data_IF_853801850126
#
_entry.id   IF_853801850126
#
_cell.length_a   1.000
_cell.length_b   1.000
_cell.length_c   1.000
_cell.angle_alpha   90.00
_cell.angle_beta   90.00
_cell.angle_gamma   90.00
#
_symmetry.space_group_name_H-M   'P 1'
#
loop_
_entity.id
_entity.type
_entity.pdbx_description
1 polymer ?
#
# COMPACT_ATOMS: atom_id res chain seq x y z
N UNK A 1 33.26 58.54 -4.65
CA UNK A 1 32.18 58.97 -5.76
C UNK A 1 30.82 57.24 -5.16
N UNK A 2 30.10 58.31 -4.23
CA UNK A 2 28.69 57.81 -3.92
C UNK A 2 27.51 57.46 -5.16
N UNK A 3 27.16 56.63 -5.15
CA UNK A 3 25.69 56.24 -6.02
C UNK A 3 24.86 55.53 -5.38
N UNK A 4 23.93 55.71 -4.32
CA UNK A 4 23.01 54.81 -3.67
C UNK A 4 21.80 54.96 -4.81
N UNK A 5 21.16 53.73 -5.56
CA UNK A 5 19.89 53.67 -6.08
C UNK A 5 19.26 52.60 -5.23
N UNK A 6 18.05 52.98 -4.28
CA UNK A 6 17.16 52.38 -4.08
C UNK A 6 16.08 52.07 -4.83
N UNK A 7 15.87 50.89 -5.47
CA UNK A 7 13.79 50.99 -6.08
C UNK A 7 13.28 49.71 -5.29
N UNK A 8 12.35 50.26 -4.74
CA UNK A 8 10.96 49.95 -3.63
C UNK A 8 10.23 48.47 -3.71
N UNK A 9 9.96 48.45 -2.84
CA UNK A 9 9.15 46.92 -3.18
C UNK A 9 7.52 46.96 -3.33
N UNK A 10 6.88 46.28 -4.11
CA UNK A 10 5.77 46.49 -4.20
C UNK A 10 4.56 44.69 -3.70
N UNK A 11 4.58 45.05 -2.54
CA UNK A 11 3.73 43.84 -2.23
C UNK A 11 2.28 43.72 -2.64
N UNK A 12 1.95 42.78 -3.72
CA UNK A 12 0.75 42.57 -4.29
C UNK A 12 -0.46 41.44 -3.05
N UNK A 13 -1.10 41.96 -2.54
CA UNK A 13 -1.74 41.14 -1.52
C UNK A 13 -2.92 40.99 -2.17
N UNK A 14 -3.70 39.52 -2.75
CA UNK A 14 -4.45 39.02 -3.01
C UNK A 14 -5.37 38.44 -2.16
N UNK A 15 -6.54 39.10 -1.90
CA UNK A 15 -7.14 38.67 -1.03
C UNK A 15 -8.37 37.61 -1.44
N UNK A 16 -8.23 36.46 -1.36
CA UNK A 16 -9.44 35.26 -1.45
C UNK A 16 -10.87 35.42 -0.60
N UNK A 17 -11.57 35.28 -0.88
CA UNK A 17 -13.06 35.03 -0.37
C UNK A 17 -13.00 33.91 -0.18
N UNK A 18 -13.20 33.84 1.52
CA UNK A 18 -13.79 32.44 2.13
C UNK A 18 -15.40 31.89 1.88
N UNK A 19 -15.95 30.98 1.27
CA UNK A 19 -17.35 31.15 1.10
C UNK A 19 -17.29 29.53 2.39
N UNK A 20 -17.99 30.62 3.22
CA UNK A 20 -18.69 29.20 4.14
C UNK A 20 -20.07 28.91 3.90
N UNK A 21 -20.04 27.60 3.56
CA UNK A 21 -21.53 26.86 3.26
C UNK A 21 -21.88 26.33 4.99
N UNK A 22 -22.74 27.04 5.80
CA UNK A 22 -23.59 26.95 6.99
C UNK A 22 -24.83 26.07 6.46
N UNK A 23 -24.74 24.84 6.64
CA UNK A 23 -26.07 24.20 6.57
C UNK A 23 -26.49 23.42 7.80
N UNK A 24 -27.44 24.44 9.14
CA UNK A 24 -28.88 24.07 9.21
C UNK A 24 -29.28 22.25 9.72
N UNK A 25 -29.15 21.99 10.92
CA UNK A 25 -29.97 23.02 12.07
C UNK A 25 -31.24 22.61 11.96
N UNK A 26 -31.63 21.70 12.41
CA UNK A 26 -33.18 20.90 12.65
C UNK A 26 -33.04 19.60 14.06
N UNK A 27 -33.71 20.33 14.91
CA UNK A 27 -34.29 19.55 16.30
C UNK A 27 -35.47 18.97 16.21
N UNK A 28 -35.78 18.04 16.56
CA UNK A 28 -37.18 17.48 16.26
C UNK A 28 -37.41 16.04 17.38
N UNK A 29 -37.57 16.20 18.28
CA UNK A 29 -37.76 15.08 19.41
C UNK A 29 -39.31 15.38 19.64
N UNK A 30 -40.10 13.78 19.41
CA UNK A 30 -41.04 13.61 19.96
C UNK A 30 -41.39 12.13 18.82
N UNK A 31 -42.43 10.80 19.70
CA UNK A 31 -42.28 10.17 20.83
C UNK A 31 -42.72 8.77 21.02
N UNK A 32 -42.02 8.36 21.54
CA UNK A 32 -42.60 6.80 22.18
C UNK A 32 -43.84 6.17 21.66
N UNK A 33 -43.62 4.67 21.49
CA UNK A 33 -44.51 3.88 21.43
C UNK A 33 -44.23 2.86 20.48
N UNK A 34 -44.61 1.47 20.29
CA UNK A 34 -44.70 0.54 20.93
C UNK A 34 -44.33 -0.73 20.87
N UNK A 35 -44.10 -1.72 21.83
CA UNK A 35 -43.54 -3.05 21.58
C UNK A 35 -44.03 -4.18 21.01
N UNK A 36 -43.52 -4.71 20.76
CA UNK A 36 -44.16 -6.48 20.70
C UNK A 36 -44.27 -7.04 19.33
N UNK A 37 -43.91 -7.59 18.65
CA UNK A 37 -44.16 -9.29 18.89
C UNK A 37 -43.61 -10.60 17.29
N UNK A 38 -42.77 -11.34 17.94
CA UNK A 38 -41.88 -12.28 16.79
C UNK A 38 -42.62 -12.95 15.93
N UNK A 39 -41.95 -13.36 14.75
CA UNK A 39 -41.93 -14.53 14.89
C UNK A 39 -41.99 -14.92 12.72
N UNK A 40 -41.27 -16.01 12.30
CA UNK A 40 -40.41 -16.10 11.12
C UNK A 40 -40.88 -16.27 10.06
N UNK A 41 -40.00 -16.21 8.99
CA UNK A 41 -40.10 -16.56 7.98
C UNK A 41 -38.53 -17.27 7.31
N UNK A 42 -38.73 -18.36 7.10
CA UNK A 42 -37.54 -19.16 6.58
C UNK A 42 -37.48 -18.96 4.82
N UNK A 43 -36.12 -19.64 4.69
CA UNK A 43 -35.50 -19.72 3.63
C UNK A 43 -35.82 -19.50 2.16
N UNK A 44 -35.49 -18.71 1.56
CA UNK A 44 -35.26 -19.03 -0.28
C UNK A 44 -33.75 -18.44 0.14
N UNK A 45 -33.10 -19.70 -0.13
CA UNK A 45 -31.61 -19.71 -0.64
C UNK A 45 -31.32 -19.17 -2.13
N UNK A 46 -31.23 -18.05 -2.24
CA UNK A 46 -30.59 -17.62 -3.78
C UNK A 46 -29.09 -17.56 -3.54
N UNK A 47 -28.40 -18.29 -3.94
CA UNK A 47 -26.50 -18.18 -4.21
C UNK A 47 -26.29 -16.77 -4.68
N UNK A 48 -26.27 -16.11 -4.03
CA UNK A 48 -25.44 -14.72 -4.52
C UNK A 48 -24.16 -15.01 -4.00
N UNK A 49 -23.03 -15.51 -4.52
CA UNK A 49 -21.80 -15.07 -4.91
C UNK A 49 -21.17 -13.83 -4.82
N UNK A 50 -21.54 -13.47 -3.34
CA UNK A 50 -20.89 -12.32 -2.53
C UNK A 50 -19.41 -12.81 -2.53
N UNK A 51 -18.59 -12.23 -4.04
CA UNK A 51 -17.07 -11.98 -3.87
C UNK A 51 -16.85 -10.62 -2.75
N UNK A 52 -16.89 -11.61 -1.60
CA UNK A 52 -16.43 -10.77 -0.06
C UNK A 52 -14.86 -10.58 -0.63
N UNK A 53 -14.84 -9.04 -0.87
CA UNK A 53 -12.76 -9.16 -0.94
C UNK A 53 -12.39 -9.66 0.22
N UNK A 54 -11.82 -10.81 -0.77
CA UNK A 54 -10.91 -11.98 0.45
C UNK A 54 -9.80 -10.93 0.77
N UNK A 55 -10.18 -10.69 2.50
CA UNK A 55 -9.24 -9.62 2.63
C UNK A 55 -8.01 -9.93 3.41
N UNK A 56 -7.69 -11.71 3.10
CA UNK A 56 -6.66 -12.49 3.09
C UNK A 56 -5.94 -13.02 2.22
N UNK A 57 -4.48 -12.31 2.06
CA UNK A 57 -3.68 -13.18 0.38
C UNK A 57 -3.62 -14.24 0.11
N UNK A 58 -4.14 -14.02 -1.11
CA UNK A 58 -3.91 -15.51 -1.91
C UNK A 58 -2.58 -16.31 -2.26
N UNK A 59 -2.45 -16.63 -1.38
CA UNK A 59 -1.30 -18.06 -1.44
C UNK A 59 -1.24 -18.95 -2.48
N UNK A 60 -2.42 -19.24 -2.85
CA UNK A 60 -2.63 -20.21 -3.94
C UNK A 60 -1.61 -20.17 -5.53
N UNK A 61 -1.53 -19.68 -5.61
CA UNK A 61 -0.70 -18.64 -7.00
C UNK A 61 0.64 -18.54 -6.62
N UNK A 62 2.04 -18.63 -7.38
CA UNK A 62 3.01 -18.41 -7.01
C UNK A 62 3.71 -17.78 -8.95
N UNK A 63 3.82 -16.73 -8.74
CA UNK A 63 4.23 -15.77 -9.47
C UNK A 63 6.14 -15.40 -9.41
N UNK A 64 6.68 -15.10 -8.55
CA UNK A 64 8.49 -15.35 -9.02
C UNK A 64 8.46 -15.86 -7.29
N UNK A 65 9.65 -16.61 -7.30
CA UNK A 65 10.58 -17.21 -6.30
C UNK A 65 12.00 -16.67 -6.49
N UNK A 66 12.10 -15.36 -5.32
CA UNK A 66 13.61 -14.59 -5.11
C UNK A 66 13.74 -15.27 -4.10
N UNK A 67 15.35 -15.62 -4.40
CA UNK A 67 16.44 -16.77 -3.23
C UNK A 67 17.51 -14.92 -2.87
N UNK A 68 17.29 -14.39 -1.76
CA UNK A 68 18.30 -13.35 -1.49
C UNK A 68 19.40 -14.14 -0.56
N UNK A 69 20.92 -13.56 -0.90
CA UNK A 69 21.39 -14.25 -0.23
C UNK A 69 21.74 -14.27 1.11
N UNK A 70 21.13 -13.18 1.86
CA UNK A 70 20.99 -13.25 3.47
C UNK A 70 20.36 -14.83 4.23
N UNK A 71 19.78 -15.39 3.10
CA UNK A 71 18.51 -16.45 3.90
C UNK A 71 17.42 -16.63 3.81
N UNK A 72 16.82 -15.02 3.16
CA UNK A 72 15.53 -14.99 3.15
C UNK A 72 15.11 -15.17 1.53
N UNK A 73 14.02 -15.85 1.38
CA UNK A 73 13.66 -15.99 0.44
C UNK A 73 11.80 -15.42 -0.05
N UNK A 74 11.94 -14.83 -0.80
CA UNK A 74 10.52 -14.32 -1.54
C UNK A 74 9.79 -14.70 -2.30
N UNK A 75 8.78 -15.27 -2.12
CA UNK A 75 7.57 -15.85 -2.87
C UNK A 75 6.35 -14.84 -3.44
N UNK A 76 5.93 -14.25 -4.16
CA UNK A 76 5.74 -13.51 -4.82
C UNK A 76 4.33 -14.19 -5.10
N UNK A 77 2.68 -14.16 -4.64
CA UNK A 77 1.45 -14.90 -5.08
C UNK A 77 0.90 -14.02 -5.46
N UNK A 78 0.58 -12.75 -5.43
CA UNK A 78 -0.65 -11.92 -6.72
C UNK A 78 0.42 -10.61 -7.01
N UNK A 79 -0.31 -10.06 -7.72
CA UNK A 79 0.33 -8.99 -8.38
C UNK A 79 -1.45 -8.03 -8.73
N UNK A 80 -2.68 -7.51 -8.22
CA UNK A 80 -3.40 -7.37 -8.70
C UNK A 80 -3.98 -5.85 -9.03
N UNK A 81 -4.38 -4.95 -10.12
CA UNK A 81 -5.09 -4.16 -10.05
C UNK A 81 -6.27 -4.14 -9.09
N UNK A 82 -6.62 -2.76 -8.38
CA UNK A 82 -7.62 -2.45 -7.89
C UNK A 82 -8.62 -1.61 -7.97
N UNK A 83 -9.66 -1.61 -7.80
CA UNK A 83 -10.66 -0.17 -7.98
C UNK A 83 -10.04 1.05 -7.11
N UNK A 84 -9.97 1.70 -7.92
CA UNK A 84 -9.06 3.13 -7.12
C UNK A 84 -7.51 3.69 -7.57
N UNK A 85 -6.96 2.64 -9.16
CA UNK A 85 -6.26 3.03 -9.31
C UNK A 85 -4.84 2.73 -8.71
N UNK A 86 -4.64 1.56 -8.06
CA UNK A 86 -4.05 0.76 -7.44
C UNK A 86 -3.51 -0.81 -7.91
N UNK A 87 -2.30 -1.31 -7.62
CA UNK A 87 -1.55 -2.46 -7.85
C UNK A 87 -0.96 -3.06 -6.70
N UNK A 88 -1.76 -3.90 -5.91
CA UNK A 88 -1.63 -4.45 -4.80
C UNK A 88 -0.79 -5.93 -5.45
N UNK A 89 0.59 -5.66 -4.44
CA UNK A 89 1.57 -7.19 -4.63
C UNK A 89 1.25 -7.81 -3.20
N UNK A 90 0.97 -9.51 -3.40
CA UNK A 90 0.88 -10.31 -1.94
C UNK A 90 1.94 -11.15 -2.18
N UNK A 91 2.49 -11.44 -1.15
CA UNK A 91 3.52 -12.51 -1.35
C UNK A 91 4.05 -13.28 0.61
N UNK A 92 4.84 -13.83 0.35
CA UNK A 92 5.57 -14.61 1.77
C UNK A 92 6.81 -14.34 2.25
N UNK A 93 7.08 -14.16 2.94
CA UNK A 93 9.11 -13.95 3.29
C UNK A 93 9.64 -15.20 4.15
N UNK A 94 10.07 -15.98 3.74
CA UNK A 94 10.85 -17.55 4.58
C UNK A 94 12.05 -17.00 5.06
N UNK A 95 12.59 -17.51 6.41
CA UNK A 95 13.95 -17.76 6.31
C UNK A 95 14.10 -18.72 6.32
N UNK A 96 14.93 -19.42 5.45
CA UNK A 96 15.70 -20.55 4.75
C UNK A 96 16.93 -20.73 5.49
N UNK A 97 16.98 -19.69 6.73
CA UNK A 97 19.08 -20.42 7.37
C UNK A 97 18.26 -21.17 8.30
N UNK A 98 19.15 -22.14 8.90
CA UNK A 98 18.83 -22.87 9.71
C UNK A 98 19.02 -21.72 11.40
N UNK A 99 18.94 -20.64 11.82
CA UNK A 99 18.83 -19.78 12.81
C UNK A 99 17.41 -18.18 12.68
N UNK A 100 17.33 -17.88 13.41
CA UNK A 100 16.60 -16.40 13.76
C UNK A 100 17.49 -15.47 12.63
N UNK A 101 17.11 -15.28 11.83
CA UNK A 101 17.63 -13.68 10.79
C UNK A 101 17.31 -12.88 11.14
N UNK A 102 17.93 -11.81 10.98
CA UNK A 102 17.35 -10.40 11.03
C UNK A 102 17.25 -9.82 9.70
N UNK A 103 16.06 -8.68 9.43
CA UNK A 103 15.17 -8.26 8.44
C UNK A 103 16.87 -7.16 7.65
N UNK A 104 16.63 -7.48 6.71
CA UNK A 104 17.80 -6.39 5.91
C UNK A 104 17.15 -4.92 6.46
N UNK A 105 17.66 -4.13 7.03
CA UNK A 105 17.68 -2.41 6.92
C UNK A 105 17.35 -2.03 5.71
N UNK A 106 17.95 -2.62 4.40
CA UNK A 106 18.06 -1.90 3.07
C UNK A 106 16.37 -1.95 2.51
N UNK A 107 15.37 -2.99 3.26
CA UNK A 107 13.86 -3.32 2.99
C UNK A 107 12.91 -2.01 2.99
N UNK A 108 13.38 -0.92 4.05
CA UNK A 108 12.92 -0.25 4.32
C UNK A 108 13.19 1.27 3.11
N UNK A 109 13.94 0.83 1.77
CA UNK A 109 14.52 1.97 1.05
C UNK A 109 15.31 3.11 1.50
N UNK A 110 16.01 3.57 0.45
CA UNK A 110 16.80 4.94 1.16
C UNK A 110 16.05 5.74 1.14
N UNK A 111 14.69 6.09 1.13
CA UNK A 111 14.42 7.27 1.17
C UNK A 111 13.84 8.04 2.78
N UNK A 112 14.13 9.21 3.04
CA UNK A 112 14.67 9.74 4.40
C UNK A 112 13.00 9.22 4.88
N UNK A 113 12.08 10.13 4.34
CA UNK A 113 10.79 9.47 4.99
C UNK A 113 10.15 8.30 5.21
N UNK A 114 10.37 7.29 4.52
CA UNK A 114 10.19 6.09 4.61
C UNK A 114 10.92 5.35 5.72
N UNK A 115 12.32 5.81 5.74
CA UNK A 115 13.34 5.60 7.12
C UNK A 115 12.63 5.89 8.35
N UNK A 116 12.37 6.83 8.33
CA UNK A 116 11.91 7.19 9.60
C UNK A 116 10.70 6.82 10.47
N UNK A 117 9.58 5.81 9.33
CA UNK A 117 8.41 5.12 9.78
C UNK A 117 9.04 3.71 10.39
N UNK A 118 10.13 3.33 10.50
CA UNK A 118 10.32 1.71 11.25
C UNK A 118 10.23 1.39 9.89
N UNK A 119 10.37 -0.17 10.55
CA UNK A 119 10.93 -1.42 9.72
C UNK A 119 9.68 -1.58 8.53
N UNK A 120 9.79 -1.68 7.47
CA UNK A 120 9.50 -1.93 6.71
C UNK A 120 9.78 -2.43 4.99
N UNK A 121 8.65 -2.83 3.90
CA UNK A 121 9.39 -3.29 2.79
C UNK A 121 8.86 -2.08 1.84
N UNK A 122 8.94 -0.52 2.25
CA UNK A 122 9.06 0.72 1.47
C UNK A 122 9.80 0.91 0.55
N UNK A 123 10.90 0.42 0.78
CA UNK A 123 11.96 -0.21 -0.41
C UNK A 123 11.71 -1.20 -1.79
N UNK A 124 10.87 -2.09 -1.58
CA UNK A 124 10.05 -2.66 -2.64
C UNK A 124 9.76 -1.76 -3.79
N UNK A 125 10.32 -1.93 -4.97
CA UNK A 125 10.13 -1.14 -6.31
C UNK A 125 9.00 -2.08 -7.59
N UNK A 126 8.22 -1.45 -8.18
CA UNK A 126 8.16 -1.86 -9.47
C UNK A 126 8.84 -1.10 -10.91
N UNK A 127 9.00 -2.20 -11.58
CA UNK A 127 9.76 -1.80 -13.05
C UNK A 127 8.61 -1.79 -14.42
N UNK A 128 8.00 -0.89 -14.71
CA UNK A 128 7.48 -1.33 -16.29
C UNK A 128 8.77 -0.98 -17.23
N UNK A 129 9.42 -1.95 -17.74
CA UNK A 129 10.24 -1.70 -18.95
C UNK A 129 10.34 -1.20 -20.00
N UNK A 130 8.66 -1.56 -20.55
CA UNK A 130 8.34 -0.75 -21.68
C UNK A 130 7.62 0.76 -21.84
N UNK A 131 6.94 0.60 -20.97
CA UNK A 131 6.46 1.93 -20.11
C UNK A 131 7.50 3.16 -19.35
N UNK A 132 9.04 2.41 -19.64
CA UNK A 132 10.36 3.06 -18.45
C UNK A 132 9.91 3.86 -17.72
N UNK A 133 8.96 3.46 -16.39
CA UNK A 133 8.74 3.59 -15.28
C UNK A 133 8.79 3.25 -14.10
N UNK A 134 9.19 3.63 -13.34
CA UNK A 134 9.54 3.02 -11.96
C UNK A 134 9.00 3.55 -11.12
N UNK A 135 7.59 2.43 -10.27
CA UNK A 135 6.65 2.56 -9.20
C UNK A 135 7.18 2.39 -8.01
N UNK A 136 7.12 3.00 -6.79
CA UNK A 136 7.45 2.84 -5.46
C UNK A 136 5.89 2.94 -4.71
N UNK A 137 6.59 1.83 -3.75
CA UNK A 137 5.30 1.94 -2.65
C UNK A 137 4.71 2.82 -1.94
N UNK A 138 3.46 3.14 -2.03
CA UNK A 138 2.63 4.32 -1.73
C UNK A 138 3.14 4.54 -0.40
N UNK A 139 2.37 5.95 -0.45
CA UNK A 139 2.66 6.33 1.15
C UNK A 139 1.22 6.85 1.78
N UNK A 140 1.05 7.00 3.04
CA UNK A 140 0.08 7.84 3.77
C UNK A 140 0.59 9.31 3.70
N UNK A 141 0.11 10.00 4.59
CA UNK A 141 -0.26 11.79 4.44
C UNK A 141 0.91 11.80 5.48
N UNK A 142 1.60 10.86 6.42
CA UNK A 142 2.53 11.10 7.18
C UNK A 142 3.61 10.16 6.85
N UNK A 143 3.62 9.74 5.61
CA UNK A 143 5.20 9.22 5.05
C UNK A 143 4.89 7.40 5.63
N UNK A 144 3.89 6.98 6.05
CA UNK A 144 3.94 5.81 6.03
C UNK A 144 4.16 4.94 5.06
N UNK A 145 5.03 3.97 4.48
CA UNK A 145 4.81 3.06 3.39
C UNK A 145 3.39 2.30 3.69
N UNK A 146 2.64 2.19 2.44
CA UNK A 146 1.08 0.83 2.24
C UNK A 146 1.76 -0.23 2.18
N UNK A 147 2.43 -0.62 3.02
CA UNK A 147 2.88 -2.14 2.60
C UNK A 147 2.72 -3.05 4.92
N UNK A 148 3.51 -4.35 4.57
CA UNK A 148 3.56 -4.93 5.78
C UNK A 148 4.87 -4.44 6.62
N UNK A 149 4.61 -3.89 8.05
CA UNK A 149 5.40 -3.79 8.43
C UNK A 149 5.84 -3.91 10.05
N UNK A 150 7.19 -3.81 10.43
CA UNK A 150 7.01 -4.66 12.05
C UNK A 150 8.20 -5.78 11.67
N UNK A 151 8.66 -6.08 10.45
CA UNK A 151 9.45 -7.51 10.16
C UNK A 151 10.95 -7.32 10.68
N UNK A 152 10.99 -7.73 12.02
CA UNK A 152 12.73 -7.10 12.61
C UNK A 152 12.95 -8.80 12.38
N UNK A 153 12.96 -9.77 12.98
CA UNK A 153 13.58 -10.82 12.91
C UNK A 153 12.17 -11.78 12.72
N UNK A 154 12.74 -12.84 11.76
CA UNK A 154 12.17 -14.23 11.59
C UNK A 154 13.15 -14.97 11.94
N UNK A 155 12.26 -16.64 12.59
CA UNK A 155 12.37 -17.37 12.91
C UNK A 155 13.16 -18.48 12.06
N UNK A 156 13.68 -19.53 12.39
CA UNK A 156 14.39 -20.72 11.38
C UNK A 156 13.29 -21.23 10.92
N UNK A 157 13.32 -20.99 9.53
CA UNK A 157 12.03 -21.67 8.77
C UNK A 157 10.69 -20.91 8.90
N UNK A 158 10.78 -20.09 9.59
CA UNK A 158 9.02 -19.08 9.29
C UNK A 158 9.14 -18.29 8.42
N UNK A 159 7.67 -17.97 7.94
CA UNK A 159 7.24 -17.20 6.60
C UNK A 159 6.51 -16.35 7.31
N UNK A 160 6.66 -15.13 6.98
CA UNK A 160 5.75 -13.90 6.68
C UNK A 160 4.94 -13.63 6.07
N UNK A 161 3.64 -13.64 5.45
CA UNK A 161 3.17 -12.80 4.97
C UNK A 161 2.85 -11.48 5.01
N UNK A 162 3.40 -10.96 3.34
CA UNK A 162 3.81 -9.25 3.28
C UNK A 162 2.50 -9.15 2.00
N UNK A 163 2.39 -7.82 1.79
CA UNK A 163 1.78 -7.40 1.08
C UNK A 163 2.72 -5.50 0.39
N UNK A 164 2.35 -5.07 -0.32
CA UNK A 164 2.67 -3.87 -0.93
C UNK A 164 1.60 -3.03 -2.08
N UNK A 165 1.78 -1.85 -1.76
CA UNK A 165 0.53 -1.31 -2.74
C UNK A 165 1.30 -0.03 -3.66
N UNK A 166 1.36 -0.23 -4.56
CA UNK A 166 2.11 0.44 -5.91
C UNK A 166 0.64 1.44 -6.69
N UNK A 167 0.98 2.97 -7.05
CA UNK A 167 0.07 3.14 -8.14
C UNK A 167 0.13 1.99 -9.30
N UNK A 168 -0.89 2.12 -9.82
CA UNK A 168 -1.16 0.89 -11.02
C UNK A 168 -0.40 1.68 -12.02
N UNK A 169 0.24 0.56 -12.59
CA UNK A 169 0.78 0.72 -14.33
C UNK A 169 -0.57 0.77 -14.89
N UNK A 170 -0.49 1.32 -16.71
CA UNK A 170 -1.26 1.41 -17.26
C UNK A 170 -1.75 0.26 -17.56
N UNK A 171 -2.93 0.07 -18.26
CA UNK A 171 -3.86 -1.30 -18.23
C UNK A 171 -2.98 -1.93 -19.59
N UNK A 172 -2.11 -0.96 -20.31
CA UNK A 172 -1.71 -2.34 -21.65
C UNK A 172 -0.33 -3.16 -21.09
N UNK A 173 0.33 -2.49 -19.63
CA UNK A 173 1.29 -3.13 -19.05
C UNK A 173 0.93 -4.53 -18.05
N UNK A 174 1.32 -5.37 -18.63
CA UNK A 174 0.96 -6.93 -17.96
C UNK A 174 1.73 -7.23 -17.15
N UNK A 175 3.26 -7.04 -17.59
CA UNK A 175 3.97 -7.42 -16.77
C UNK A 175 5.33 -6.17 -16.30
N UNK A 176 5.36 -6.55 -14.75
CA UNK A 176 6.76 -5.94 -14.29
C UNK A 176 8.03 -6.18 -13.74
N UNK A 177 8.90 -5.77 -13.67
CA UNK A 177 10.18 -6.12 -13.26
C UNK A 177 10.10 -5.50 -11.23
N UNK A 178 10.17 -6.74 -10.51
CA UNK A 178 9.65 -6.59 -8.72
C UNK A 178 11.26 -6.33 -8.56
N UNK A 179 11.36 -5.26 -7.91
CA UNK A 179 13.36 -5.14 -7.42
C UNK A 179 12.59 -5.12 -5.32
N UNK A 180 13.20 -5.81 -4.86
CA UNK A 180 13.80 -6.14 -3.40
C UNK A 180 15.05 -5.90 -3.04
N UNK A 181 15.03 -4.74 -2.26
CA UNK A 181 16.48 -3.98 -1.99
C UNK A 181 17.43 -5.50 -1.29
N UNK A 182 18.41 -5.62 -1.51
CA UNK A 182 19.44 -6.91 -1.37
C UNK A 182 18.99 -7.95 -1.58
N UNK A 183 18.04 -8.19 -2.81
CA UNK A 183 17.63 -9.30 -3.69
C UNK A 183 17.86 -9.36 -4.91
N UNK A 184 17.94 -10.34 -6.21
CA UNK A 184 17.45 -10.55 -7.56
C UNK A 184 17.10 -10.03 -7.53
N UNK A 185 16.75 -9.34 -8.83
CA UNK A 185 15.14 -8.87 -9.85
C UNK A 185 14.33 -10.02 -10.81
N UNK A 186 13.35 -10.12 -10.21
CA UNK A 186 12.20 -11.29 -10.97
C UNK A 186 11.13 -10.36 -11.43
N UNK A 187 10.80 -10.67 -12.74
CA UNK A 187 9.75 -10.25 -13.48
C UNK A 187 8.45 -11.18 -12.79
N UNK A 188 7.09 -10.20 -12.94
CA UNK A 188 6.01 -10.95 -12.28
C UNK A 188 4.86 -10.14 -13.53
N UNK A 189 3.85 -11.27 -13.91
CA UNK A 189 2.74 -10.90 -14.50
C UNK A 189 1.82 -10.40 -13.64
N UNK A 190 1.08 -9.00 -14.23
CA UNK A 190 0.03 -8.02 -12.87
C UNK A 190 -1.30 -9.11 -13.79
N UNK A 191 -2.13 -9.02 -13.13
CA UNK A 191 -3.46 -9.57 -13.27
C UNK A 191 -4.76 -8.74 -13.23
#
# INVERSE_FOLDING_TARGET
>A
MTTRKAFAAALLATVLPLSLTACGGGDGVSAKGEDSNSAPATTESANSENESANTVPDNSKTLATINGANGFQLVVHTAAREDGGFLTVTGSIRNTSGKRAVAPIEWNGQESQVRRTGRSLGGITLVDRVGKKRYYVLRDTEGYPLTTTGIFNVDAGATVDFFAQFPSPPDSTTKVDIQVPAMPTATIEIS
#
